data_IF_970609151430
#
_entry.id   IF_970609151430
#
_cell.length_a   1.000
_cell.length_b   1.000
_cell.length_c   1.000
_cell.angle_alpha   90.00
_cell.angle_beta   90.00
_cell.angle_gamma   90.00
#
_symmetry.space_group_name_H-M   'P 1'
#
loop_
_entity.id
_entity.type
_entity.pdbx_description
1 polymer ?
#
# COMPACT_ATOMS: atom_id res chain seq x y z
N UNK A 1 12.37 7.99 17.77
CA UNK A 1 11.36 6.65 16.48
C UNK A 1 12.09 7.53 15.54
N UNK A 2 12.59 6.49 15.02
CA UNK A 2 13.49 6.36 13.49
C UNK A 2 13.02 6.38 12.77
N UNK A 3 12.54 7.40 11.62
CA UNK A 3 11.82 7.62 10.75
C UNK A 3 12.76 7.03 10.00
N UNK A 4 12.25 5.64 8.93
CA UNK A 4 12.79 4.84 8.62
C UNK A 4 13.61 5.26 7.06
N UNK A 5 14.27 5.33 6.96
CA UNK A 5 14.76 5.88 5.10
C UNK A 5 14.46 5.25 4.20
N UNK A 6 13.12 5.26 3.87
CA UNK A 6 12.40 4.00 2.76
C UNK A 6 12.46 4.78 1.67
N UNK A 7 13.49 6.70 1.28
CA UNK A 7 12.99 7.42 0.50
C UNK A 7 14.80 6.62 -0.44
N UNK A 8 16.08 6.20 -0.11
CA UNK A 8 17.03 5.91 -0.93
C UNK A 8 16.76 4.37 -1.71
N UNK A 9 15.99 2.84 -0.55
CA UNK A 9 15.67 1.99 -1.28
C UNK A 9 13.87 2.40 -2.47
N UNK A 10 13.42 3.17 -2.13
CA UNK A 10 11.98 3.61 -3.29
C UNK A 10 13.12 4.62 -4.36
N UNK A 11 14.52 5.26 -4.25
CA UNK A 11 14.64 5.88 -5.58
C UNK A 11 15.20 4.89 -5.97
N UNK A 12 15.98 3.63 -5.96
CA UNK A 12 16.76 2.59 -6.60
C UNK A 12 15.13 1.58 -6.86
N UNK A 13 14.04 1.63 -6.52
CA UNK A 13 13.11 0.80 -7.58
C UNK A 13 12.44 1.90 -8.27
N UNK A 14 12.43 3.28 -8.22
CA UNK A 14 11.82 3.44 -9.44
C UNK A 14 12.80 4.22 -10.40
N UNK A 15 14.28 4.28 -9.84
CA UNK A 15 15.32 3.96 -11.08
C UNK A 15 15.28 2.83 -11.83
N UNK A 16 15.22 2.44 -11.36
CA UNK A 16 15.55 0.43 -11.96
C UNK A 16 14.18 -0.02 -12.78
N UNK A 17 12.91 0.78 -12.49
CA UNK A 17 11.85 0.56 -13.10
C UNK A 17 11.74 1.34 -14.59
N UNK A 18 11.79 2.65 -14.41
CA UNK A 18 12.30 3.70 -15.78
C UNK A 18 13.09 2.71 -16.42
N UNK A 19 14.20 1.87 -16.14
CA UNK A 19 14.96 1.30 -17.49
C UNK A 19 14.53 0.57 -18.59
N UNK A 20 15.10 0.44 -19.78
CA UNK A 20 14.52 -0.16 -20.61
C UNK A 20 14.85 -1.89 -20.81
N UNK A 21 16.20 -2.20 -19.78
CA UNK A 21 16.59 -3.31 -19.70
C UNK A 21 15.56 -3.95 -18.67
N UNK A 22 15.23 -5.37 -18.94
CA UNK A 22 14.10 -6.01 -18.17
C UNK A 22 14.57 -6.64 -17.06
N UNK A 23 16.11 -6.76 -16.81
CA UNK A 23 17.30 -7.34 -15.97
C UNK A 23 17.24 -6.34 -14.86
N UNK A 24 17.11 -5.29 -15.00
CA UNK A 24 17.01 -4.09 -14.06
C UNK A 24 15.96 -3.71 -13.53
N UNK A 25 14.74 -3.90 -14.60
CA UNK A 25 13.16 -3.70 -13.60
C UNK A 25 12.87 -5.09 -13.24
N UNK A 26 13.36 -5.98 -13.15
CA UNK A 26 13.19 -7.44 -12.37
C UNK A 26 13.83 -7.03 -10.90
N UNK A 27 15.13 -6.63 -11.09
CA UNK A 27 15.61 -5.65 -9.83
C UNK A 27 14.95 -5.18 -8.66
N UNK A 28 14.28 -3.74 -9.93
CA UNK A 28 13.47 -3.13 -8.76
C UNK A 28 12.11 -3.83 -8.60
N UNK A 29 11.28 -4.44 -9.35
CA UNK A 29 10.16 -5.51 -9.02
C UNK A 29 10.50 -6.27 -7.72
N UNK A 30 11.85 -6.91 -7.53
CA UNK A 30 11.97 -7.59 -6.36
C UNK A 30 12.75 -7.12 -5.28
N UNK A 31 13.35 -5.70 -5.60
CA UNK A 31 13.45 -4.44 -3.95
C UNK A 31 12.00 -4.00 -3.51
N UNK A 32 11.09 -4.26 -4.35
CA UNK A 32 9.66 -3.73 -4.18
C UNK A 32 8.83 -4.60 -3.50
N UNK A 33 8.57 -5.60 -4.04
CA UNK A 33 8.60 -6.87 -3.14
C UNK A 33 8.75 -7.17 -1.36
N UNK A 34 10.40 -6.90 -1.73
CA UNK A 34 10.98 -7.20 -0.08
C UNK A 34 10.39 -5.65 0.44
N UNK A 35 10.47 -4.47 0.12
CA UNK A 35 10.00 -3.23 0.67
C UNK A 35 8.65 -3.60 1.30
N UNK A 36 7.45 -4.05 0.79
CA UNK A 36 6.03 -4.54 0.99
C UNK A 36 5.96 -5.65 2.04
N UNK A 37 6.62 -6.52 1.64
CA UNK A 37 7.18 -7.79 2.56
C UNK A 37 7.61 -7.21 4.09
N UNK A 38 8.51 -6.18 4.26
CA UNK A 38 8.87 -5.41 5.55
C UNK A 38 7.90 -4.81 5.85
N UNK A 39 6.93 -4.25 5.07
CA UNK A 39 5.56 -3.15 5.63
C UNK A 39 4.85 -4.22 6.02
N UNK A 40 4.53 -5.06 5.58
CA UNK A 40 3.57 -6.08 5.81
C UNK A 40 4.16 -7.17 7.43
N UNK A 41 4.96 -7.08 7.17
CA UNK A 41 6.32 -7.70 8.78
C UNK A 41 5.77 -6.52 10.11
N UNK A 42 5.61 -5.03 9.75
CA UNK A 42 5.61 -4.42 10.63
C UNK A 42 6.71 -3.26 10.81
N UNK A 43 7.92 -3.76 9.77
CA UNK A 43 9.09 -3.89 9.79
C UNK A 43 9.35 -1.85 9.20
N UNK A 44 8.62 -1.25 8.83
CA UNK A 44 7.93 -0.34 7.88
C UNK A 44 7.29 0.01 8.27
N UNK A 45 6.99 1.40 8.68
CA UNK A 45 5.57 2.36 8.58
C UNK A 45 4.87 2.21 7.31
N UNK A 46 3.67 0.99 7.30
CA UNK A 46 3.16 1.15 5.82
C UNK A 46 2.22 1.88 5.16
N UNK A 47 1.64 2.92 6.45
CA UNK A 47 1.42 3.92 5.86
C UNK A 47 2.51 5.14 5.06
N UNK A 48 3.25 5.82 5.57
CA UNK A 48 4.61 5.98 5.41
C UNK A 48 4.93 5.35 3.56
N UNK A 49 5.05 4.35 3.79
CA UNK A 49 5.59 3.51 2.78
C UNK A 49 4.90 3.65 1.85
N UNK A 50 3.49 3.59 1.68
CA UNK A 50 2.81 3.53 0.80
C UNK A 50 2.66 4.82 0.19
N UNK A 51 2.18 5.75 0.83
CA UNK A 51 2.52 7.19 0.86
C UNK A 51 3.32 7.92 -0.06
N UNK A 52 4.84 7.80 0.18
CA UNK A 52 6.19 7.47 -0.52
C UNK A 52 6.05 7.04 -1.76
N UNK A 53 5.04 5.85 -1.73
CA UNK A 53 4.93 5.13 -3.37
C UNK A 53 4.04 5.89 -3.83
N UNK A 54 2.66 6.37 -3.18
CA UNK A 54 1.94 7.27 -4.08
C UNK A 54 2.69 8.87 -4.90
N UNK A 55 3.42 9.50 -4.33
CA UNK A 55 4.19 10.31 -4.23
C UNK A 55 4.73 10.40 -5.35
N UNK A 56 5.59 9.62 -5.38
CA UNK A 56 6.97 8.98 -6.59
C UNK A 56 5.94 8.68 -8.29
N UNK A 57 4.66 7.63 -7.71
CA UNK A 57 4.29 7.60 -9.12
C UNK A 57 3.51 8.03 -9.72
N UNK A 58 2.95 9.35 -8.62
CA UNK A 58 2.36 10.38 -9.31
C UNK A 58 2.75 11.51 -10.33
N UNK A 59 4.28 11.13 -9.79
CA UNK A 59 4.82 11.99 -10.52
C UNK A 59 5.50 11.24 -12.06
N UNK A 60 4.93 10.08 -12.03
CA UNK A 60 5.40 9.58 -13.10
C UNK A 60 4.56 8.89 -14.40
N UNK A 61 4.96 8.41 -15.22
CA UNK A 61 4.31 8.31 -16.27
C UNK A 61 3.42 6.74 -16.57
N UNK A 62 1.31 6.53 -16.22
CA UNK A 62 0.80 6.08 -16.52
C UNK A 62 1.11 4.55 -16.72
N UNK A 63 2.21 4.48 -17.45
CA UNK A 63 3.11 3.09 -18.13
C UNK A 63 3.69 2.22 -16.86
N UNK A 64 4.25 3.37 -15.89
CA UNK A 64 5.31 2.67 -14.86
C UNK A 64 3.86 1.58 -13.42
N UNK A 65 2.95 2.44 -13.68
CA UNK A 65 1.68 1.87 -12.34
C UNK A 65 1.67 0.29 -13.53
N UNK A 66 1.49 0.58 -14.54
CA UNK A 66 1.01 -0.81 -15.01
C UNK A 66 2.16 -1.78 -15.68
N UNK A 67 3.47 -1.48 -15.31
CA UNK A 67 4.60 -2.49 -15.50
C UNK A 67 4.68 -2.68 -13.42
N UNK A 68 4.27 -2.05 -12.43
CA UNK A 68 4.80 -2.27 -11.23
C UNK A 68 3.46 -3.46 -10.95
N UNK A 69 2.33 -3.05 -11.23
CA UNK A 69 1.00 -4.29 -10.82
C UNK A 69 1.20 -5.47 -11.18
N UNK A 70 1.89 -5.83 -12.73
CA UNK A 70 1.65 -6.64 -13.32
C UNK A 70 3.32 -7.60 -13.30
N UNK A 71 4.20 -6.68 -12.48
CA UNK A 71 5.41 -7.18 -12.38
C UNK A 71 5.49 -8.11 -10.71
N UNK A 72 4.59 -7.64 -9.57
CA UNK A 72 4.60 -7.91 -8.83
C UNK A 72 3.96 -9.16 -8.22
N UNK A 73 4.41 -10.09 -7.26
CA UNK A 73 4.39 -11.15 -7.53
C UNK A 73 2.93 -11.34 -6.56
N UNK A 74 1.86 -12.54 -6.73
CA UNK A 74 0.71 -12.90 -6.15
C UNK A 74 0.88 -13.89 -4.37
N UNK A 75 1.24 -12.74 -3.67
CA UNK A 75 1.55 -13.07 -2.44
C UNK A 75 0.69 -12.18 -1.38
N UNK A 76 0.34 -12.66 -0.19
CA UNK A 76 -0.84 -12.20 0.56
C UNK A 76 -0.25 -10.77 0.91
N UNK A 77 1.47 -10.84 1.10
CA UNK A 77 1.58 -8.93 1.81
C UNK A 77 1.87 -8.35 0.56
N UNK A 78 1.99 -8.82 -0.55
CA UNK A 78 2.21 -7.39 -2.04
C UNK A 78 0.03 -7.45 -2.24
N UNK A 79 -0.28 -8.38 -2.09
CA UNK A 79 -2.23 -8.21 -2.09
C UNK A 79 -2.40 -6.72 -0.94
N UNK A 80 -1.63 -7.59 0.10
CA UNK A 80 -2.40 -6.11 1.53
C UNK A 80 -1.12 -4.68 1.01
N UNK A 81 -0.61 -4.78 0.39
CA UNK A 81 0.66 -3.82 -0.61
C UNK A 81 -0.71 -3.26 -1.17
N UNK A 82 -0.95 -3.78 -2.37
CA UNK A 82 -1.86 -3.67 -3.32
C UNK A 82 -2.99 -2.60 -3.31
N UNK A 83 -3.67 -3.09 -1.96
CA UNK A 83 -4.58 -2.47 -1.68
C UNK A 83 -4.82 -1.44 -0.68
N UNK A 84 -4.07 -1.12 0.16
CA UNK A 84 -3.20 -0.19 0.52
C UNK A 84 -2.92 1.29 -0.49
N UNK A 85 -2.07 0.91 -1.33
CA UNK A 85 -1.48 1.49 -2.26
C UNK A 85 -3.01 1.77 -3.53
N UNK A 86 -3.59 1.33 -3.81
CA UNK A 86 -4.96 1.79 -4.42
C UNK A 86 -5.75 2.52 -3.86
N UNK A 87 -5.70 2.18 -2.60
CA UNK A 87 -6.98 2.85 -1.34
C UNK A 87 -6.39 4.17 -1.67
N UNK A 88 -5.11 4.83 -1.58
CA UNK A 88 -4.37 6.03 -1.21
C UNK A 88 -4.45 6.93 -2.92
N UNK A 89 -3.96 5.95 -4.04
CA UNK A 89 -4.43 6.92 -5.22
C UNK A 89 -6.17 7.09 -5.16
N UNK A 90 -6.59 6.01 -4.96
CA UNK A 90 -8.14 6.52 -4.81
C UNK A 90 -8.85 7.78 -4.15
N UNK A 91 -8.29 7.81 -2.85
CA UNK A 91 -9.24 8.33 -1.82
C UNK A 91 -7.95 9.84 -2.06
N UNK A 92 -7.12 10.07 -2.65
CA UNK A 92 -6.37 11.38 -3.42
C UNK A 92 -5.40 11.82 -1.89
N UNK A 93 -4.76 12.64 -2.30
CA UNK A 93 -3.73 13.72 -1.68
C UNK A 93 -4.31 14.34 -0.16
N UNK A 94 -5.53 14.16 -0.28
CA UNK A 94 -6.70 15.34 0.42
C UNK A 94 -6.96 14.49 1.88
N UNK A 95 -6.79 13.27 1.49
CA UNK A 95 -7.11 12.30 3.01
C UNK A 95 -6.31 12.21 3.88
N UNK A 96 -4.73 12.29 3.34
CA UNK A 96 -3.54 11.81 4.30
C UNK A 96 -3.55 12.27 5.41
N UNK A 97 -4.11 14.00 5.73
CA UNK A 97 -3.81 14.72 6.34
C UNK A 97 -5.26 14.96 7.27
N UNK A 98 -6.05 14.29 7.81
CA UNK A 98 -7.28 14.76 8.64
C UNK A 98 -7.10 13.83 9.88
N UNK A 99 -6.01 13.66 9.86
CA UNK A 99 -5.46 13.55 11.41
C UNK A 99 -5.63 15.00 12.65
N UNK A 100 -5.88 14.97 13.49
CA UNK A 100 -4.80 15.68 14.57
C UNK A 100 -3.64 16.18 14.24
N UNK A 101 -3.19 17.59 12.98
CA UNK A 101 -2.00 17.40 13.38
C UNK A 101 -1.64 18.10 14.95
N UNK A 102 -0.81 17.42 15.45
CA UNK A 102 -0.24 17.60 16.43
C UNK A 102 0.91 19.41 16.90
N UNK A 103 0.16 20.45 17.54
CA UNK A 103 0.44 21.34 17.42
C UNK A 103 1.87 21.45 17.78
N UNK A 104 3.01 21.82 16.90
CA UNK A 104 4.31 21.80 17.34
C UNK A 104 4.70 22.78 18.83
N UNK A 105 4.60 22.08 19.79
CA UNK A 105 5.46 22.75 20.59
C UNK A 105 6.47 22.57 20.74
N UNK A 106 7.20 23.69 20.96
CA UNK A 106 8.50 24.60 21.08
C UNK A 106 9.38 23.91 22.11
N UNK A 107 9.86 23.02 21.69
CA UNK A 107 10.95 22.30 22.94
C UNK A 107 11.97 23.66 23.24
N UNK A 108 12.01 23.93 23.77
CA UNK A 108 13.44 24.78 25.11
C UNK A 108 14.41 24.12 24.79
N UNK A 109 15.19 24.58 24.09
CA UNK A 109 16.79 24.05 24.38
C UNK A 109 17.10 23.93 25.53
N UNK A 110 17.68 22.73 26.22
CA UNK A 110 18.62 22.84 27.14
C UNK A 110 19.87 23.59 27.51
N UNK A 111 19.98 24.42 28.09
CA UNK A 111 21.64 25.19 28.35
C UNK A 111 22.25 24.03 28.52
N UNK A 112 23.71 24.56 27.76
CA UNK A 112 25.33 23.46 28.47
C UNK A 112 25.34 23.82 29.83
N UNK A 113 25.57 22.75 30.57
CA UNK A 113 26.36 23.10 31.67
C UNK A 113 27.77 22.03 31.65
N UNK A 114 29.16 22.74 31.91
CA UNK A 114 30.25 22.28 31.47
C UNK A 114 30.12 21.62 32.91
N UNK A 115 30.47 20.00 33.68
CA UNK A 115 31.04 19.61 34.82
C UNK A 115 32.08 18.50 34.35
N UNK A 116 33.25 18.75 34.78
CA UNK A 116 34.33 18.11 34.11
C UNK A 116 34.56 16.35 35.03
N UNK A 117 35.08 15.95 34.09
CA UNK A 117 35.70 14.49 34.34
C UNK A 117 36.84 14.28 35.89
N UNK A 118 36.39 12.66 36.14
CA UNK A 118 37.70 11.88 36.78
C UNK A 118 36.83 10.78 36.93
N UNK A 119 37.11 9.61 36.43
CA UNK A 119 37.79 8.55 36.58
C UNK A 119 37.53 7.67 37.23
N UNK A 120 37.02 6.41 37.11
CA UNK A 120 37.39 4.61 37.74
C UNK A 120 37.10 3.75 36.76
N UNK A 121 38.14 3.05 36.45
CA UNK A 121 37.22 1.57 36.17
C UNK A 121 36.73 0.62 36.86
N UNK A 122 35.99 0.14 36.59
CA UNK A 122 35.57 -1.58 36.39
C UNK A 122 35.02 -1.91 35.14
N UNK A 123 35.51 -3.00 34.68
CA UNK A 123 34.87 -3.53 33.43
C UNK A 123 34.21 -5.02 34.11
N UNK A 124 32.99 -4.73 34.18
CA UNK A 124 31.86 -6.19 34.16
C UNK A 124 31.62 -6.21 33.02
N UNK A 125 31.75 -7.81 32.81
CA UNK A 125 31.53 -8.30 31.29
C UNK A 125 29.46 -8.04 31.26
N UNK A 126 29.26 -7.10 30.06
CA UNK A 126 28.27 -7.13 29.89
C UNK A 126 27.28 -8.41 29.62
N UNK A 127 26.33 -8.95 30.52
CA UNK A 127 25.20 -10.17 30.25
C UNK A 127 24.63 -9.78 28.92
N UNK A 128 23.95 -10.46 28.20
CA UNK A 128 23.15 -10.07 27.19
C UNK A 128 21.54 -9.76 27.45
N UNK A 129 21.50 -8.77 27.91
CA UNK A 129 20.68 -8.05 28.45
C UNK A 129 19.73 -7.73 26.86
N UNK A 130 18.64 -8.40 26.92
CA UNK A 130 17.17 -8.14 26.29
C UNK A 130 17.43 -8.11 24.46
N UNK A 131 16.23 -9.06 23.87
CA UNK A 131 16.13 -8.52 22.76
C UNK A 131 15.58 -7.35 22.12
N UNK A 132 16.04 -6.50 21.58
CA UNK A 132 15.70 -5.05 21.70
C UNK A 132 14.35 -5.62 20.86
N UNK A 133 13.01 -4.95 21.70
CA UNK A 133 11.87 -4.87 21.07
C UNK A 133 11.87 -3.85 20.68
N UNK A 134 11.84 -3.65 19.32
CA UNK A 134 11.51 -2.40 18.47
C UNK A 134 10.04 -2.65 18.06
N UNK A 135 9.23 -1.64 18.98
CA UNK A 135 7.93 -1.58 18.10
C UNK A 135 7.87 -1.79 16.93
N UNK A 136 7.23 -2.99 16.62
CA UNK A 136 6.54 -3.64 15.70
C UNK A 136 5.51 -2.78 15.14
N UNK A 137 5.60 -1.70 13.35
CA UNK A 137 4.43 -1.53 13.35
C UNK A 137 3.12 -2.01 13.18
N UNK A 138 1.98 -1.82 13.12
CA UNK A 138 1.08 -2.56 12.92
C UNK A 138 0.93 -2.80 11.14
N UNK A 139 0.59 -3.89 11.11
CA UNK A 139 0.34 -4.54 9.65
C UNK A 139 -0.26 -3.75 8.55
N UNK A 140 0.06 -3.54 7.53
CA UNK A 140 -0.58 -2.71 6.89
C UNK A 140 -2.39 -3.26 6.34
N UNK A 141 -3.11 -2.36 7.36
CA UNK A 141 -4.77 -2.29 7.57
C UNK A 141 -5.54 -2.14 6.25
N UNK A 142 -6.49 -3.50 6.46
CA UNK A 142 -7.68 -3.84 4.93
C UNK A 142 -8.95 -3.11 5.40
N UNK A 143 -8.86 -2.12 4.16
CA UNK A 143 -10.26 -1.09 4.37
C UNK A 143 -11.31 -1.95 4.94
N UNK A 144 -12.78 -1.63 5.58
CA UNK A 144 -13.71 -2.44 5.75
C UNK A 144 -14.54 -2.40 3.76
N UNK A 145 -15.04 -3.88 4.09
CA UNK A 145 -15.48 -3.94 2.81
C UNK A 145 -16.70 -2.50 2.19
N UNK A 146 -17.60 -1.97 2.94
CA UNK A 146 -18.47 -0.68 2.93
C UNK A 146 -17.57 0.26 1.93
N UNK A 147 -16.40 0.68 2.87
CA UNK A 147 -15.43 1.73 2.55
C UNK A 147 -15.03 1.40 1.05
N UNK A 148 -14.53 0.11 0.58
CA UNK A 148 -14.02 -0.25 -0.55
C UNK A 148 -15.00 -0.20 -1.60
N UNK A 149 -15.99 -0.61 -1.27
CA UNK A 149 -17.39 -0.46 -2.47
C UNK A 149 -17.67 1.09 -2.88
N UNK A 150 -17.33 1.97 -1.89
CA UNK A 150 -17.58 3.40 -1.53
C UNK A 150 -16.51 4.00 -2.82
N UNK A 151 -15.42 3.48 -2.81
CA UNK A 151 -14.02 3.60 -2.99
C UNK A 151 -13.74 3.69 -5.28
N UNK A 152 -14.39 2.14 -4.98
CA UNK A 152 -14.63 1.32 -6.34
C UNK A 152 -16.00 2.59 -7.21
N UNK A 153 -16.86 2.87 -6.30
CA UNK A 153 -18.09 3.32 -7.29
C UNK A 153 -17.80 4.79 -7.45
N UNK A 154 -16.71 5.66 -6.48
CA UNK A 154 -16.43 7.02 -6.75
C UNK A 154 -16.13 7.04 -8.35
N UNK A 155 -16.61 8.25 -9.27
CA UNK A 155 -16.71 8.16 -10.64
C UNK A 155 -15.49 9.33 -10.72
N UNK A 156 -15.12 10.30 -9.53
CA UNK A 156 -14.05 11.33 -9.29
C UNK A 156 -13.05 10.95 -9.09
N UNK A 157 -11.44 11.03 -10.01
CA UNK A 157 -10.50 10.84 -9.54
C UNK A 157 -9.39 12.39 -9.86
N UNK A 158 -8.22 11.97 -8.94
CA UNK A 158 -7.37 13.05 -9.30
C UNK A 158 -6.67 13.09 -10.42
N UNK A 159 -6.70 13.99 -11.57
CA UNK A 159 -6.12 14.33 -12.66
C UNK A 159 -4.55 14.10 -12.51
N UNK A 160 -3.78 14.75 -11.68
CA UNK A 160 -2.78 15.10 -11.31
C UNK A 160 -2.00 13.40 -10.74
N UNK A 161 -2.63 12.88 -10.12
CA UNK A 161 -2.32 11.71 -9.62
C UNK A 161 -2.49 10.46 -11.05
N UNK A 162 -3.76 10.36 -11.26
CA UNK A 162 -4.05 9.08 -12.38
C UNK A 162 -4.47 9.74 -13.76
N UNK A 163 -3.31 10.38 -14.98
CA UNK A 163 -3.13 11.04 -16.08
C UNK A 163 -4.56 10.51 -16.64
N UNK A 164 -5.02 9.58 -16.96
CA UNK A 164 -6.16 8.92 -17.85
C UNK A 164 -6.60 7.78 -17.26
N UNK A 165 -8.10 7.93 -17.68
CA UNK A 165 -9.15 6.55 -17.23
C UNK A 165 -8.72 5.07 -17.25
N UNK A 166 -7.79 5.15 -18.12
CA UNK A 166 -7.37 3.85 -18.07
C UNK A 166 -6.84 3.54 -16.47
N UNK A 167 -5.71 4.26 -16.77
CA UNK A 167 -4.73 4.23 -14.90
C UNK A 167 -6.00 4.44 -14.05
N UNK A 168 -7.01 5.03 -13.79
CA UNK A 168 -8.17 4.92 -12.93
C UNK A 168 -8.88 3.77 -12.99
N UNK A 169 -9.13 3.16 -14.27
CA UNK A 169 -10.11 1.98 -13.81
C UNK A 169 -8.62 0.69 -13.67
N UNK A 170 -7.70 1.05 -14.24
CA UNK A 170 -6.91 0.18 -13.30
C UNK A 170 -6.13 -0.02 -11.85
N UNK A 171 -6.25 0.89 -11.26
CA UNK A 171 -5.90 0.98 -9.90
C UNK A 171 -7.58 0.31 -9.35
N UNK A 172 -8.76 0.63 -10.03
CA UNK A 172 -9.77 0.21 -8.70
C UNK A 172 -10.05 -1.57 -9.35
N UNK A 173 -9.60 -1.97 -10.68
CA UNK A 173 -8.98 -3.50 -11.30
C UNK A 173 -8.55 -3.94 -9.70
N UNK A 174 -7.16 -3.16 -10.08
CA UNK A 174 -5.74 -4.19 -8.76
C UNK A 174 -6.67 -4.30 -7.40
N UNK A 175 -7.03 -2.93 -6.90
CA UNK A 175 -7.96 -2.74 -5.69
C UNK A 175 -8.58 -4.02 -5.53
N UNK A 176 -9.96 -4.20 -6.41
CA UNK A 176 -10.68 -5.19 -5.91
C UNK A 176 -10.30 -6.59 -6.38
N UNK A 177 -9.61 -7.20 -7.45
CA UNK A 177 -8.52 -8.32 -7.57
C UNK A 177 -7.85 -8.85 -6.43
N UNK A 178 -6.83 -7.92 -6.11
CA UNK A 178 -5.95 -7.84 -4.51
C UNK A 178 -6.75 -8.13 -3.42
N UNK A 179 -7.74 -7.30 -3.02
CA UNK A 179 -8.90 -7.63 -2.32
C UNK A 179 -9.57 -8.99 -2.06
N UNK A 180 -10.24 -9.49 -3.06
CA UNK A 180 -10.45 -10.59 -3.56
C UNK A 180 -9.62 -11.92 -3.45
N UNK A 181 -8.74 -11.76 -3.73
CA UNK A 181 -7.40 -12.10 -3.50
C UNK A 181 -7.53 -12.68 -2.04
N UNK A 182 -7.33 -11.86 -0.99
CA UNK A 182 -6.82 -11.82 0.27
C UNK A 182 -8.04 -12.21 0.71
N UNK A 183 -9.37 -12.31 0.01
CA UNK A 183 -10.60 -13.23 0.41
C UNK A 183 -11.13 -14.45 0.14
N UNK A 184 -9.50 -15.32 -0.77
CA UNK A 184 -9.93 -16.15 -1.07
C UNK A 184 -10.21 -17.16 -0.04
N UNK A 185 -9.89 -18.93 -0.13
CA UNK A 185 -10.31 -20.12 0.59
C UNK A 185 -8.81 -20.06 1.47
N UNK A 186 -7.71 -19.62 1.10
CA UNK A 186 -6.93 -19.60 2.19
C UNK A 186 -6.82 -18.12 3.56
N UNK A 187 -8.14 -17.37 3.21
CA UNK A 187 -8.29 -16.70 4.38
C UNK A 187 -7.69 -17.15 5.61
N UNK A 188 -7.32 -16.97 6.86
CA UNK A 188 -7.41 -17.33 8.09
C UNK A 188 -8.76 -17.16 8.74
N UNK A 189 -9.95 -16.56 8.24
CA UNK A 189 -11.21 -16.56 9.50
C UNK A 189 -11.86 -17.62 8.71
N UNK A 190 -11.73 -18.53 9.15
CA UNK A 190 -12.36 -20.24 8.87
C UNK A 190 -14.23 -20.11 8.65
N UNK A 191 -14.70 -20.50 7.83
CA UNK A 191 -15.78 -20.61 7.58
C UNK A 191 -17.11 -20.09 7.27
N UNK A 192 -17.56 -19.72 5.89
CA UNK A 192 -19.12 -19.51 6.15
C UNK A 192 -19.34 -17.70 5.69
N UNK A 193 -18.88 -17.14 6.36
CA UNK A 193 -19.67 -15.81 6.42
C UNK A 193 -18.59 -14.39 6.03
N UNK A 194 -17.76 -14.52 5.40
CA UNK A 194 -16.78 -13.14 5.22
C UNK A 194 -17.98 -12.15 4.39
N UNK A 195 -18.01 -11.04 4.93
CA UNK A 195 -18.56 -9.81 4.46
C UNK A 195 -18.38 -9.82 2.70
N UNK A 196 -17.33 -10.21 2.45
CA UNK A 196 -17.00 -10.43 0.89
C UNK A 196 -18.04 -11.67 0.20
N UNK A 197 -18.29 -12.63 1.11
CA UNK A 197 -18.80 -13.83 0.43
C UNK A 197 -20.48 -13.67 0.31
N UNK A 198 -20.76 -11.99 1.37
CA UNK A 198 -22.22 -12.18 1.42
C UNK A 198 -22.48 -11.14 0.54
N UNK A 199 -21.55 -10.10 0.12
CA UNK A 199 -21.81 -8.96 -0.76
C UNK A 199 -21.04 -9.44 -2.60
N UNK A 200 -20.78 -10.80 -2.39
CA UNK A 200 -20.60 -11.50 -3.55
C UNK A 200 -21.96 -11.87 -4.24
N UNK A 201 -23.31 -13.05 -3.14
CA UNK A 201 -23.78 -13.30 -3.38
C UNK A 201 -25.04 -12.51 -3.18
N UNK A 202 -25.08 -10.89 -2.47
CA UNK A 202 -25.91 -10.13 -2.60
C UNK A 202 -26.47 -9.36 -3.72
N UNK A 203 -24.86 -9.68 -4.48
CA UNK A 203 -24.76 -8.41 -5.76
C UNK A 203 -24.19 -7.31 -5.73
N UNK A 204 -24.04 -6.84 -4.65
CA UNK A 204 -23.45 -5.76 -3.88
C UNK A 204 -21.75 -5.34 -5.13
N UNK A 205 -20.85 -6.62 -4.75
CA UNK A 205 -19.94 -6.39 -5.86
C UNK A 205 -19.94 -6.61 -7.34
N UNK A 206 -21.09 -6.87 -7.32
CA UNK A 206 -21.23 -7.06 -9.14
C UNK A 206 -22.06 -5.68 -9.77
N UNK A 207 -22.75 -5.05 -8.56
CA UNK A 207 -23.17 -3.68 -8.79
C UNK A 207 -21.95 -2.19 -8.79
N UNK A 208 -21.11 -2.77 -7.66
CA UNK A 208 -19.91 -1.71 -8.14
C UNK A 208 -19.22 -1.43 -9.18
N UNK A 209 -18.64 -2.94 -9.57
CA UNK A 209 -17.99 -3.25 -10.56
C UNK A 209 -19.05 -2.73 -11.66
N UNK A 210 -19.71 -2.83 -12.30
CA UNK A 210 -20.51 -2.57 -13.44
C UNK A 210 -21.13 -0.60 -12.86
N UNK A 211 -21.13 -0.34 -11.94
CA UNK A 211 -21.05 1.05 -11.64
C UNK A 211 -19.21 1.96 -11.92
N UNK A 212 -18.61 1.14 -11.34
CA UNK A 212 -17.27 1.38 -11.92
C UNK A 212 -16.93 1.73 -13.19
N UNK A 213 -16.95 0.54 -13.84
CA UNK A 213 -16.60 -0.17 -15.30
C UNK A 213 -17.86 -0.35 -16.60
N UNK A 214 -18.74 -0.15 -16.20
CA UNK A 214 -20.17 -0.86 -17.46
C UNK A 214 -20.54 1.25 -18.32
N UNK A 215 -19.60 2.18 -17.90
CA UNK A 215 -19.22 3.70 -18.99
C UNK A 215 -18.36 3.74 -19.64
N UNK A 216 -18.81 3.36 -20.61
CA UNK A 216 -17.51 3.52 -21.53
C UNK A 216 -16.38 2.39 -22.30
N UNK A 217 -16.17 2.30 -23.58
CA UNK A 217 -15.28 1.58 -23.85
C UNK A 217 -14.01 0.90 -23.05
N UNK A 218 -13.66 1.94 -21.93
CA UNK A 218 -12.06 1.52 -21.52
C UNK A 218 -12.39 0.82 -20.50
N UNK A 219 -13.43 1.08 -20.00
CA UNK A 219 -14.22 0.09 -18.59
C UNK A 219 -14.17 -1.44 -18.96
N UNK A 220 -14.75 -1.66 -19.80
CA UNK A 220 -15.22 -2.72 -20.75
C UNK A 220 -14.16 -4.07 -20.51
N UNK A 221 -13.53 -3.79 -20.94
CA UNK A 221 -11.84 -4.98 -20.49
C UNK A 221 -11.70 -5.36 -18.87
N UNK A 222 -11.88 -4.31 -18.37
CA UNK A 222 -11.59 -4.76 -16.66
C UNK A 222 -12.98 -5.08 -16.09
N UNK A 223 -14.05 -4.71 -16.79
CA UNK A 223 -15.26 -5.19 -16.43
C UNK A 223 -15.06 -6.59 -16.61
N UNK A 224 -15.43 -7.43 -17.71
CA UNK A 224 -15.15 -8.52 -18.31
C UNK A 224 -13.86 -9.30 -17.49
N UNK A 225 -12.85 -8.96 -17.10
CA UNK A 225 -11.59 -9.64 -16.12
C UNK A 225 -12.25 -9.86 -15.16
N UNK A 226 -13.19 -9.12 -14.36
CA UNK A 226 -13.48 -8.63 -12.80
C UNK A 226 -14.59 -9.94 -12.60
N UNK A 227 -15.79 -10.06 -13.72
CA UNK A 227 -16.52 -10.80 -13.28
C UNK A 227 -16.06 -12.30 -14.01
N UNK A 228 -15.51 -12.79 -14.82
CA UNK A 228 -14.57 -13.77 -14.79
C UNK A 228 -13.71 -14.27 -13.95
N UNK A 229 -12.43 -13.33 -13.08
CA UNK A 229 -11.71 -13.44 -11.85
C UNK A 229 -13.00 -13.74 -10.85
N UNK A 230 -13.94 -12.91 -10.65
CA UNK A 230 -14.79 -13.06 -9.68
C UNK A 230 -15.95 -14.14 -9.64
N UNK A 231 -15.74 -14.77 -10.97
CA UNK A 231 -17.04 -15.81 -10.99
C UNK A 231 -18.73 -14.86 -11.22
N UNK A 232 -18.54 -13.71 -11.16
CA UNK A 232 -19.83 -12.70 -11.18
C UNK A 232 -21.44 -13.04 -11.95
N UNK A 233 -20.46 -13.98 -12.79
CA UNK A 233 -21.79 -14.65 -14.31
C UNK A 233 -22.42 -15.53 -13.84
N UNK A 234 -22.04 -16.06 -12.87
CA UNK A 234 -23.48 -17.44 -12.11
C UNK A 234 -24.22 -17.02 -11.40
#
# INVERSE_FOLDING_TARGET
>A
MTRWETDAPLNIVFYCLDQAEDRRVRVGLRLMTLLANLAAAGQIDGGIFTSAVVSRLAAKPATLFSRLFAGLPATTSVARFKVALCRNLLAGSRQANRGPRPKPQARARPRTSNVSRAAAANAEPPKPEGESTIPRAEPLPLPELSELLQLVERTTYDKQILSDLDAYCRVKFELLSSYAYLQGPGSTTGDGDTPWALATADGSVRKAVDAAFGRGETGRPYREGLSYLLRLDS
#
